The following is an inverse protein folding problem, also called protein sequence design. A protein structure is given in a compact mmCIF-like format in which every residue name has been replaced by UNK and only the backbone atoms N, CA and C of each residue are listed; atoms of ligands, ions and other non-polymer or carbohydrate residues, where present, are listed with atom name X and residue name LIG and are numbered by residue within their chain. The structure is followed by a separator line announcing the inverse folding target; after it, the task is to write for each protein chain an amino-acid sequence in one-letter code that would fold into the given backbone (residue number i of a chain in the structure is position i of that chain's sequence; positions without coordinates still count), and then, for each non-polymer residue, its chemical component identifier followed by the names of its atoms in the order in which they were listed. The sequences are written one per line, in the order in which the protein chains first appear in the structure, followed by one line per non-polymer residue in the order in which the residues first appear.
data_IF_625724155693
#
_entry.id   IF_625724155693
#
_cell.length_a   1.000
_cell.length_b   1.000
_cell.length_c   1.000
_cell.angle_alpha   90.00
_cell.angle_beta   90.00
_cell.angle_gamma   90.00
#
_symmetry.space_group_name_H-M   'P 1'
#
loop_
_entity.id
_entity.type
_entity.pdbx_description
1 polymer ?
#
# COMPACT_ATOMS: atom_id res chain seq x y z
N UNK A 1 21.08 32.21 -3.75
CA UNK A 1 20.38 32.13 -4.31
C UNK A 1 19.47 30.76 -4.69
N UNK A 2 18.45 31.14 -3.62
CA UNK A 2 16.60 29.98 -3.37
C UNK A 2 16.10 30.17 -4.51
N UNK A 3 16.61 28.57 -5.48
CA UNK A 3 16.21 27.79 -5.94
C UNK A 3 14.17 27.71 -5.75
N UNK A 4 13.78 28.82 -5.40
CA UNK A 4 12.28 28.20 -5.13
C UNK A 4 11.81 27.01 -6.29
N UNK A 5 11.10 26.04 -5.69
CA UNK A 5 10.75 25.06 -6.59
C UNK A 5 9.29 25.51 -7.30
N UNK A 6 9.36 26.37 -8.48
CA UNK A 6 8.41 26.49 -9.54
C UNK A 6 7.60 25.24 -9.26
N UNK A 7 6.49 24.80 -8.64
CA UNK A 7 5.63 23.51 -8.97
C UNK A 7 5.01 23.85 -9.72
N UNK A 8 5.08 22.82 -10.84
CA UNK A 8 4.10 23.37 -12.34
C UNK A 8 2.96 23.35 -11.79
N UNK A 9 2.28 23.91 -12.06
CA UNK A 9 0.96 24.55 -12.04
C UNK A 9 -0.24 23.48 -11.70
N UNK A 10 -0.28 22.40 -12.36
CA UNK A 10 -0.93 20.95 -12.58
C UNK A 10 -0.70 20.14 -11.61
N UNK A 11 0.66 20.21 -11.42
CA UNK A 11 1.00 19.27 -9.97
C UNK A 11 0.08 19.33 -8.56
N UNK A 12 -0.49 20.77 -8.40
CA UNK A 12 -1.08 21.00 -7.83
C UNK A 12 -2.45 20.71 -7.22
N UNK A 13 -3.05 20.74 -8.51
CA UNK A 13 -4.49 20.78 -8.87
C UNK A 13 -5.18 19.18 -8.82
N UNK A 14 -4.23 18.26 -9.98
CA UNK A 14 -4.47 17.16 -9.19
C UNK A 14 -4.75 16.42 -7.93
N UNK A 15 -3.61 17.26 -7.13
CA UNK A 15 -3.58 16.50 -5.87
C UNK A 15 -4.85 16.94 -4.93
N UNK A 16 -4.71 18.65 -4.92
CA UNK A 16 -6.35 19.11 -4.42
C UNK A 16 -7.77 18.15 -4.46
N UNK A 17 -7.66 17.40 -5.90
CA UNK A 17 -8.74 16.49 -5.98
C UNK A 17 -8.96 14.98 -4.96
N UNK A 18 -7.60 14.77 -5.74
CA UNK A 18 -7.34 13.30 -4.25
C UNK A 18 -7.90 13.80 -3.41
N UNK A 19 -7.37 14.88 -2.13
CA UNK A 19 -7.46 15.62 -1.13
C UNK A 19 -9.24 15.61 -0.82
N UNK A 20 -9.92 16.15 -1.68
CA UNK A 20 -10.86 16.27 -1.51
C UNK A 20 -12.03 15.06 -1.42
N UNK A 21 -11.64 14.75 -2.68
CA UNK A 21 -12.34 13.50 -3.07
C UNK A 21 -12.34 12.08 -1.64
N UNK A 22 -10.83 11.88 -1.03
CA UNK A 22 -10.74 11.48 -0.28
C UNK A 22 -11.48 11.80 1.26
N UNK A 23 -11.53 12.83 1.61
CA UNK A 23 -11.93 13.15 2.90
C UNK A 23 -13.96 13.00 2.74
N UNK A 24 -14.40 13.63 1.66
CA UNK A 24 -15.89 13.32 1.36
C UNK A 24 -16.17 11.81 1.63
N UNK A 25 -15.03 11.09 1.12
CA UNK A 25 -15.39 9.76 1.33
C UNK A 25 -15.53 8.99 2.80
N UNK A 26 -14.64 9.38 2.97
CA UNK A 26 -14.12 9.15 4.73
C UNK A 26 -15.16 9.86 5.72
N UNK A 27 -15.60 11.41 5.46
CA UNK A 27 -16.81 11.87 6.59
C UNK A 27 -18.13 10.98 6.24
N UNK A 28 -18.06 10.01 4.87
CA UNK A 28 -19.28 9.53 4.59
C UNK A 28 -19.33 7.53 6.00
N UNK A 29 -18.09 7.33 5.22
CA UNK A 29 -17.80 6.00 6.06
C UNK A 29 -17.38 6.15 7.37
N UNK A 30 -17.00 7.27 7.93
CA UNK A 30 -16.24 7.59 9.47
C UNK A 30 -16.64 8.73 9.82
N UNK A 31 -17.74 9.31 10.09
CA UNK A 31 -18.15 10.30 10.28
C UNK A 31 -18.03 10.97 11.75
N UNK A 32 -17.44 9.77 12.83
CA UNK A 32 -17.24 10.64 13.75
C UNK A 32 -15.34 10.32 13.99
N UNK A 33 -14.71 10.13 12.99
CA UNK A 33 -13.35 10.45 12.92
C UNK A 33 -13.03 11.63 11.74
N UNK A 34 -11.77 11.82 11.93
CA UNK A 34 -11.32 12.71 11.04
C UNK A 34 -10.07 12.51 10.49
N UNK A 35 -10.30 12.22 8.79
CA UNK A 35 -8.86 11.52 8.13
C UNK A 35 -8.51 12.68 7.40
N UNK A 36 -7.02 12.65 6.94
CA UNK A 36 -6.49 13.29 5.93
C UNK A 36 -5.57 12.51 5.15
N UNK A 37 -5.79 13.25 4.37
CA UNK A 37 -4.15 12.69 3.07
C UNK A 37 -3.53 13.53 1.99
N UNK A 38 -2.17 13.36 2.72
CA UNK A 38 -1.24 14.21 2.42
C UNK A 38 0.29 13.37 0.86
N UNK A 39 0.71 13.93 0.66
CA UNK A 39 1.65 13.35 -0.40
C UNK A 39 3.33 13.42 0.28
N UNK A 40 4.02 12.41 -0.22
CA UNK A 40 5.03 12.28 0.41
C UNK A 40 6.25 11.86 -0.52
N UNK A 41 7.11 12.58 -1.34
CA UNK A 41 7.83 11.76 -2.30
C UNK A 41 8.50 11.02 -1.54
N UNK A 42 9.23 10.54 -0.45
CA UNK A 42 10.24 9.65 -0.27
C UNK A 42 9.46 8.38 0.62
N UNK A 43 8.16 8.30 0.69
CA UNK A 43 7.22 7.37 1.14
C UNK A 43 7.93 5.61 0.44
N UNK A 44 8.45 5.06 1.67
CA UNK A 44 8.71 3.74 1.03
C UNK A 44 8.25 2.60 1.74
N UNK A 45 7.89 1.30 0.76
CA UNK A 45 7.19 0.40 1.21
C UNK A 45 7.96 -0.78 2.33
N UNK A 46 9.06 -0.09 2.43
CA UNK A 46 9.70 -1.06 3.65
C UNK A 46 10.09 -0.98 5.13
N UNK A 47 9.28 -1.92 5.58
CA UNK A 47 8.56 -1.65 7.02
C UNK A 47 8.00 -0.21 7.62
N UNK A 48 6.92 -0.22 6.93
CA UNK A 48 6.53 1.08 7.81
C UNK A 48 6.90 1.09 8.90
N UNK A 49 6.81 2.11 9.64
CA UNK A 49 7.34 2.29 10.92
C UNK A 49 5.68 1.94 11.90
N UNK A 50 5.87 0.91 12.67
CA UNK A 50 4.20 1.12 13.60
C UNK A 50 4.19 2.44 14.19
N UNK A 51 3.14 3.24 14.28
CA UNK A 51 2.08 2.67 13.79
C UNK A 51 0.97 2.23 12.45
N UNK A 52 1.58 2.15 11.06
CA UNK A 52 1.49 2.66 9.96
C UNK A 52 1.01 0.82 9.49
N UNK A 53 0.00 1.29 8.60
CA UNK A 53 -0.13 0.27 7.56
C UNK A 53 0.10 0.67 6.56
N UNK A 54 0.61 -0.63 5.95
CA UNK A 54 0.64 -0.15 4.41
C UNK A 54 -0.16 -0.80 2.99
N UNK A 55 -0.59 0.13 2.24
CA UNK A 55 -1.01 -0.52 1.11
C UNK A 55 -0.86 -0.02 -0.12
N UNK A 56 -0.63 -0.82 -1.34
CA UNK A 56 -0.22 -1.04 -2.66
C UNK A 56 -1.13 -1.01 -3.49
N UNK A 57 -1.78 0.39 -4.24
CA UNK A 57 -2.47 -0.15 -5.37
C UNK A 57 -1.43 -0.11 -6.39
N UNK A 58 -1.75 -0.99 -7.44
CA UNK A 58 -1.29 -1.39 -8.44
C UNK A 58 -1.89 -1.78 -9.51
N UNK A 59 -1.33 -1.49 -10.76
CA UNK A 59 -1.99 -1.44 -12.17
C UNK A 59 -3.09 -0.45 -12.21
N UNK A 60 -2.64 1.12 -11.85
CA UNK A 60 -3.79 2.16 -11.90
C UNK A 60 -3.16 3.03 -13.49
N UNK A 61 -4.25 2.89 -13.80
CA UNK A 61 -4.65 3.59 -15.11
C UNK A 61 -4.15 5.11 -15.13
N UNK A 62 -3.09 5.66 -15.71
CA UNK A 62 -2.80 7.55 -15.89
C UNK A 62 -2.17 7.56 -17.41
N UNK A 63 -2.33 8.84 -17.70
CA UNK A 63 -1.55 9.51 -18.53
C UNK A 63 -0.17 10.34 -18.21
N UNK A 64 0.93 10.31 -18.71
CA UNK A 64 1.88 11.05 -18.55
C UNK A 64 2.02 12.16 -19.59
N UNK A 65 2.86 13.44 -19.07
CA UNK A 65 3.20 14.77 -20.00
C UNK A 65 5.00 14.86 -20.04
N UNK A 66 5.46 14.77 -21.04
CA UNK A 66 6.63 15.03 -20.56
C UNK A 66 6.46 16.93 -20.39
N UNK A 67 8.01 17.22 -19.31
CA UNK A 67 7.51 18.66 -19.04
C UNK A 67 8.77 19.36 -20.18
N UNK A 68 10.05 18.35 -20.69
CA UNK A 68 11.08 18.48 -21.56
C UNK A 68 9.97 18.44 -22.90
N UNK A 69 9.20 17.84 -23.56
CA UNK A 69 9.23 17.89 -25.27
C UNK A 69 7.74 17.45 -25.09
N UNK A 70 7.07 17.39 -26.54
CA UNK A 70 5.53 17.19 -26.45
C UNK A 70 5.12 16.14 -26.01
N UNK A 71 5.75 14.79 -25.86
CA UNK A 71 5.51 13.53 -25.80
C UNK A 71 4.55 13.36 -24.20
N UNK A 72 3.22 12.81 -25.21
CA UNK A 72 2.10 12.31 -23.96
C UNK A 72 2.61 10.60 -23.94
N UNK A 73 2.15 9.75 -22.98
CA UNK A 73 1.94 8.38 -22.90
C UNK A 73 0.58 7.84 -22.06
N UNK A 74 0.29 6.43 -22.29
CA UNK A 74 -0.29 5.90 -20.96
C UNK A 74 0.18 5.43 -20.83
N UNK A 75 -0.03 4.49 -19.11
CA UNK A 75 0.38 3.80 -18.81
C UNK A 75 -0.90 3.57 -18.27
N UNK A 76 -0.78 1.58 -17.92
CA UNK A 76 -2.16 0.83 -16.79
C UNK A 76 -1.19 0.49 -16.12
N UNK A 77 -0.13 0.51 -15.62
CA UNK A 77 0.79 0.21 -14.59
C UNK A 77 1.57 1.64 -13.93
N UNK A 78 0.98 2.01 -13.06
CA UNK A 78 1.26 3.44 -12.03
C UNK A 78 1.10 2.54 -10.70
N UNK A 79 1.73 2.56 -10.12
CA UNK A 79 2.37 2.29 -8.53
C UNK A 79 1.97 3.45 -7.74
N UNK A 80 0.81 3.34 -6.71
CA UNK A 80 0.51 4.37 -5.78
C UNK A 80 1.06 3.71 -4.39
N UNK A 81 1.70 4.20 -3.31
CA UNK A 81 1.56 3.78 -2.10
C UNK A 81 1.11 4.66 -1.15
N UNK A 82 0.58 3.93 -0.29
CA UNK A 82 -0.19 4.14 0.87
C UNK A 82 0.04 3.73 2.30
N UNK A 83 0.29 4.96 3.40
CA UNK A 83 0.89 4.67 4.82
C UNK A 83 -0.54 5.19 5.54
N UNK A 84 -0.93 4.36 6.17
CA UNK A 84 -2.85 4.84 6.72
C UNK A 84 -2.22 4.26 8.16
N UNK A 85 -2.71 5.45 9.03
CA UNK A 85 -2.11 5.27 10.67
C UNK A 85 -3.83 5.76 11.39
N UNK A 86 -4.12 4.92 12.12
CA UNK A 86 -5.69 5.59 12.83
C UNK A 86 -5.17 5.88 14.36
N UNK A 87 -5.44 7.16 14.72
CA UNK A 87 -4.99 7.45 16.51
C UNK A 87 -6.38 7.46 16.96
N UNK A 88 -6.74 5.97 17.61
CA UNK A 88 -8.01 5.96 18.52
C UNK A 88 -8.45 6.79 19.81
N UNK A 89 -6.80 7.14 19.86
CA UNK A 89 -7.54 8.07 21.41
C UNK A 89 -7.93 9.47 21.11
N UNK A 90 -7.12 9.76 19.47
CA UNK A 90 -7.59 11.51 18.94
C UNK A 90 -8.83 11.23 17.74
N UNK A 91 -9.18 9.99 17.57
CA UNK A 91 -10.10 9.94 16.56
C UNK A 91 -9.78 10.70 15.31
N UNK A 92 -8.76 10.50 15.09
CA UNK A 92 -8.06 10.42 13.90
C UNK A 92 -6.92 9.86 12.89
N UNK A 93 -7.17 9.89 11.69
CA UNK A 93 -6.59 9.04 10.53
C UNK A 93 -6.03 10.23 9.80
N UNK A 94 -4.82 9.31 9.42
CA UNK A 94 -3.52 10.05 8.22
C UNK A 94 -3.55 8.69 7.41
N UNK A 95 -3.66 9.23 5.89
CA UNK A 95 -2.98 8.35 4.83
C UNK A 95 -1.46 9.22 4.18
N UNK A 96 -0.61 8.73 4.14
CA UNK A 96 0.34 9.31 3.33
C UNK A 96 0.46 8.45 1.62
N UNK A 97 0.75 9.58 1.04
CA UNK A 97 0.50 8.98 -0.50
C UNK A 97 1.48 9.28 -1.40
N UNK A 98 2.15 8.01 -2.20
CA UNK A 98 2.97 8.59 -2.91
C UNK A 98 2.94 7.75 -4.03
N UNK A 99 3.05 8.54 -5.24
CA UNK A 99 2.52 8.07 -6.80
C UNK A 99 3.83 8.05 -7.28
N UNK A 100 4.08 7.14 -7.85
CA UNK A 100 5.17 6.96 -8.55
C UNK A 100 5.23 7.38 -10.60
N UNK A 101 6.30 8.14 -10.51
CA UNK A 101 6.36 8.71 -11.85
C UNK A 101 7.06 8.13 -13.09
N UNK A 102 6.44 8.09 -14.60
CA UNK A 102 7.68 7.37 -15.26
C UNK A 102 8.75 8.60 -16.02
N UNK A 103 9.45 8.41 -16.58
CA UNK A 103 10.81 8.73 -17.48
C UNK A 103 10.04 8.63 -18.79
N UNK A 104 10.66 9.89 -19.51
CA UNK A 104 10.08 10.24 -21.02
C UNK A 104 11.38 9.18 -21.72
N UNK A 105 10.44 8.48 -22.85
CA UNK A 105 11.25 7.40 -23.59
C UNK A 105 12.03 8.27 -24.46
N UNK A 106 12.50 9.96 -24.98
CA UNK A 106 13.01 10.12 -25.72
C UNK A 106 13.91 11.05 -25.03
N UNK A 107 13.74 11.90 -23.86
CA UNK A 107 14.81 12.69 -23.38
C UNK A 107 15.63 11.93 -22.62
N UNK A 108 16.94 12.22 -22.93
CA UNK A 108 18.08 12.04 -21.70
C UNK A 108 18.33 12.66 -20.77
N UNK A 109 18.42 11.69 -19.85
CA UNK A 109 17.92 12.06 -18.09
C UNK A 109 16.85 12.86 -17.80
N UNK A 110 16.03 12.21 -18.23
CA UNK A 110 14.55 13.22 -18.00
C UNK A 110 14.44 13.08 -16.39
N UNK A 111 13.71 13.67 -15.71
CA UNK A 111 13.15 13.51 -14.27
C UNK A 111 11.95 12.59 -14.77
N UNK A 112 11.58 11.71 -13.26
CA UNK A 112 10.35 11.04 -13.60
C UNK A 112 9.32 12.41 -13.42
N UNK A 113 8.39 12.19 -14.78
CA UNK A 113 7.00 13.04 -14.43
C UNK A 113 6.09 12.26 -13.63
N UNK A 114 5.04 12.93 -13.02
CA UNK A 114 3.76 13.03 -12.19
C UNK A 114 3.09 12.44 -13.45
N UNK A 115 2.40 11.26 -13.00
CA UNK A 115 0.91 10.80 -13.85
C UNK A 115 -0.31 12.03 -13.44
N UNK A 116 -0.99 12.04 -14.46
CA UNK A 116 -2.79 12.83 -14.18
C UNK A 116 -3.63 11.60 -14.29
N UNK A 117 -4.51 11.08 -13.24
CA UNK A 117 -5.55 10.14 -13.44
C UNK A 117 -6.56 11.23 -14.00
N UNK A 118 -7.77 10.49 -14.45
CA UNK A 118 -9.36 10.64 -14.43
C UNK A 118 -9.63 10.77 -12.92
N UNK A 119 -11.18 11.51 -13.05
CA UNK A 119 -11.64 11.50 -11.96
C UNK A 119 -12.23 9.83 -11.40
N UNK A 120 -12.85 9.05 -12.45
CA UNK A 120 -13.04 7.98 -12.18
C UNK A 120 -12.27 6.80 -11.56
N UNK A 121 -11.03 7.47 -12.18
CA UNK A 121 -9.74 6.55 -11.69
C UNK A 121 -9.15 6.72 -10.04
N UNK A 122 -9.15 8.14 -10.19
CA UNK A 122 -8.94 8.45 -8.34
C UNK A 122 -10.29 7.99 -7.64
N UNK A 123 -11.66 7.69 -7.98
CA UNK A 123 -12.93 7.53 -7.39
C UNK A 123 -12.55 6.48 -6.76
N UNK A 124 -12.04 5.37 -7.97
CA UNK A 124 -11.74 3.53 -8.16
C UNK A 124 -10.38 3.53 -6.86
N UNK A 125 -9.68 3.75 -7.00
CA UNK A 125 -8.65 3.53 -6.46
C UNK A 125 -8.35 4.37 -4.74
N UNK A 126 -9.39 5.26 -4.58
CA UNK A 126 -9.90 5.70 -3.27
C UNK A 126 -10.80 4.94 -2.51
N UNK A 127 -11.75 4.29 -3.28
CA UNK A 127 -12.62 3.28 -2.60
C UNK A 127 -11.51 2.23 -2.23
N UNK A 128 -10.87 1.19 -2.90
CA UNK A 128 -9.41 0.44 -2.27
C UNK A 128 -8.94 0.78 -1.22
N UNK A 129 -8.35 2.31 -1.54
CA UNK A 129 -7.73 2.87 -0.08
C UNK A 129 -8.62 2.80 1.19
N UNK A 130 -9.98 2.81 0.85
CA UNK A 130 -11.33 2.86 1.74
C UNK A 130 -11.29 2.08 2.76
N UNK A 131 -11.67 0.69 1.52
CA UNK A 131 -11.61 -0.53 1.95
C UNK A 131 -10.26 -0.82 3.18
N UNK A 132 -9.39 -0.86 2.72
CA UNK A 132 -7.82 -1.35 3.37
C UNK A 132 -7.92 -0.11 4.85
N UNK A 133 -8.22 1.21 4.87
CA UNK A 133 -8.65 1.50 6.11
C UNK A 133 -9.58 1.06 6.73
N UNK A 134 -10.72 0.28 6.16
CA UNK A 134 -11.43 -0.46 7.42
C UNK A 134 -11.06 -1.49 7.84
N UNK A 135 -10.28 -2.70 6.73
CA UNK A 135 -10.07 -3.74 7.12
C UNK A 135 -8.44 -3.95 7.96
N UNK A 136 -7.64 -2.91 8.04
CA UNK A 136 -6.28 -2.71 8.26
C UNK A 136 -6.65 -1.85 10.02
N UNK A 137 -6.82 -0.24 9.41
CA UNK A 137 -7.11 0.32 10.75
C UNK A 137 -8.45 0.10 11.87
N UNK A 138 -9.42 -0.22 11.12
CA UNK A 138 -10.63 -0.90 11.86
C UNK A 138 -10.29 -1.66 12.03
N UNK A 139 -10.16 -2.35 11.75
CA UNK A 139 -10.09 -3.96 11.66
C UNK A 139 -11.24 -4.59 11.39
N UNK A 140 -12.22 -3.90 10.73
CA UNK A 140 -13.59 -4.50 10.41
C UNK A 140 -13.23 -5.50 9.10
N UNK A 141 -14.29 -6.11 8.91
CA UNK A 141 -14.06 -7.10 7.97
C UNK A 141 -15.01 -6.77 6.65
N UNK A 142 -14.15 -7.14 5.46
CA UNK A 142 -14.65 -6.52 4.21
C UNK A 142 -14.60 -7.52 3.17
N UNK A 143 -15.47 -8.86 3.85
CA UNK A 143 -15.72 -9.77 3.06
C UNK A 143 -16.69 -9.93 1.77
N UNK A 144 -17.70 -8.91 2.13
CA UNK A 144 -18.66 -8.72 0.74
C UNK A 144 -18.05 -7.11 0.09
N UNK A 145 -16.83 -6.99 0.38
CA UNK A 145 -16.21 -5.75 -0.44
C UNK A 145 -15.16 -6.19 -1.31
N UNK A 146 -15.08 -6.35 -2.28
CA UNK A 146 -13.91 -6.49 -3.54
C UNK A 146 -12.95 -5.61 -3.68
N UNK A 147 -11.39 -5.77 -3.99
CA UNK A 147 -10.64 -4.73 -4.18
C UNK A 147 -11.04 -4.11 -5.84
N UNK A 148 -11.72 -3.39 -6.23
CA UNK A 148 -12.07 -3.38 -7.69
C UNK A 148 -10.66 -2.62 -8.50
N UNK A 149 -10.33 -3.18 -9.83
CA UNK A 149 -9.07 -3.20 -10.35
C UNK A 149 -9.30 -1.47 -10.71
N UNK A 150 -8.50 -0.86 -11.09
CA UNK A 150 -8.64 0.89 -11.79
C UNK A 150 -9.45 0.46 -13.21
N UNK A 151 -9.36 1.31 -13.69
CA UNK A 151 -9.70 1.39 -15.36
C UNK A 151 -9.11 1.78 -16.20
N UNK A 152 -8.85 0.79 -17.53
CA UNK A 152 -8.15 0.85 -18.41
C UNK A 152 -8.69 1.67 -19.33
N UNK A 153 -8.62 2.54 -19.70
CA UNK A 153 -9.10 3.91 -20.52
C UNK A 153 -8.87 4.24 -22.02
N UNK A 154 -7.51 3.39 -22.14
CA UNK A 154 -6.89 3.05 -23.55
C UNK A 154 -6.03 2.32 -23.88
N UNK A 155 -6.01 1.46 -24.93
CA UNK A 155 -5.22 0.25 -24.78
C UNK A 155 -3.95 0.75 -24.90
N UNK A 156 -2.85 -0.13 -24.06
CA UNK A 156 -1.27 0.08 -23.76
C UNK A 156 -1.28 -0.89 -24.13
N UNK A 157 -0.34 -0.87 -25.10
CA UNK A 157 0.42 -1.91 -25.50
C UNK A 157 2.14 -2.06 -25.06
N UNK A 158 2.58 -3.45 -25.28
CA UNK A 158 3.40 -3.92 -24.89
C UNK A 158 4.00 -4.27 -23.25
N UNK A 159 5.05 -4.82 -23.10
CA UNK A 159 5.52 -4.84 -21.53
C UNK A 159 5.42 -3.53 -20.78
N UNK A 160 5.40 -3.89 -19.47
CA UNK A 160 6.09 -2.77 -18.77
C UNK A 160 7.70 -2.69 -18.55
N UNK A 161 7.27 -1.21 -19.10
CA UNK A 161 8.88 -0.67 -19.22
C UNK A 161 9.23 -0.48 -18.19
N UNK A 162 10.25 -0.99 -17.42
CA UNK A 162 10.79 -1.21 -16.23
C UNK A 162 12.49 -0.31 -15.94
N UNK A 163 12.91 0.23 -16.90
CA UNK A 163 13.77 1.28 -17.19
C UNK A 163 13.66 2.37 -16.82
N UNK A 164 11.99 2.95 -16.92
CA UNK A 164 11.43 4.12 -16.69
C UNK A 164 10.38 4.19 -15.56
N UNK A 165 10.10 3.32 -15.32
CA UNK A 165 9.10 3.25 -14.29
C UNK A 165 10.00 3.85 -12.82
N UNK A 166 9.35 4.71 -12.18
CA UNK A 166 10.11 5.02 -10.63
C UNK A 166 10.15 4.16 -9.65
N UNK A 167 8.66 3.27 -9.85
CA UNK A 167 8.43 2.14 -8.95
C UNK A 167 9.60 1.06 -8.91
N UNK A 168 9.83 0.59 -10.70
CA UNK A 168 10.92 0.01 -10.72
C UNK A 168 12.40 0.10 -10.48
N UNK A 169 13.09 1.68 -10.27
CA UNK A 169 13.89 2.06 -9.92
C UNK A 169 14.28 1.97 -8.49
N UNK A 170 13.15 2.08 -8.13
CA UNK A 170 13.54 1.61 -6.52
C UNK A 170 12.86 -0.03 -5.74
N UNK A 171 13.10 -0.67 -6.82
CA UNK A 171 12.48 -1.91 -6.46
C UNK A 171 11.28 -2.11 -5.74
N UNK A 172 10.21 -1.18 -5.74
CA UNK A 172 9.01 -1.80 -5.13
C UNK A 172 8.26 -2.32 -6.42
N UNK A 173 8.44 -2.54 -7.45
CA UNK A 173 7.37 -3.64 -8.53
C UNK A 173 7.89 -4.57 -8.06
N UNK A 174 8.55 -4.99 -7.33
CA UNK A 174 9.01 -6.47 -7.38
C UNK A 174 8.58 -6.59 -5.28
N UNK A 175 8.26 -5.93 -4.68
CA UNK A 175 8.15 -6.11 -3.72
C UNK A 175 6.66 -6.70 -3.50
N UNK A 176 5.60 -7.81 -4.09
CA UNK A 176 4.98 -8.64 -3.99
C UNK A 176 4.60 -9.82 -4.96
N UNK A 177 5.90 -10.48 -5.00
CA UNK A 177 5.79 -12.05 -5.78
C UNK A 177 6.12 -12.77 -4.68
N UNK A 178 7.20 -12.47 -3.49
CA UNK A 178 7.32 -13.36 -2.75
C UNK A 178 7.32 -12.56 -1.27
N UNK A 179 6.69 -13.02 -0.46
CA UNK A 179 6.86 -12.47 1.07
C UNK A 179 8.87 -13.08 0.90
N UNK A 180 9.50 -11.66 2.14
CA UNK A 180 10.61 -11.58 2.06
C UNK A 180 11.58 -12.67 1.52
N UNK A 181 11.86 -13.03 0.00
CA UNK A 181 13.19 -13.63 -0.19
C UNK A 181 14.17 -13.14 -0.90
N UNK A 182 15.57 -12.36 -0.11
CA UNK A 182 16.11 -12.07 -0.84
C UNK A 182 17.02 -12.82 -1.68
N UNK A 183 17.04 -12.72 -3.38
CA UNK A 183 18.30 -13.33 -4.15
C UNK A 183 19.54 -13.18 -3.41
N UNK A 184 20.13 -14.46 -3.66
CA UNK A 184 21.27 -15.31 -2.66
C UNK A 184 21.88 -13.78 -3.68
N UNK A 185 21.88 -13.87 -5.29
CA UNK A 185 22.83 -12.93 -5.51
C UNK A 185 23.28 -11.77 -4.89
N UNK A 186 22.24 -10.79 -4.17
CA UNK A 186 23.03 -9.52 -3.41
C UNK A 186 22.96 -10.44 -1.83
N UNK A 187 23.21 -11.47 -1.65
CA UNK A 187 23.89 -11.47 0.09
C UNK A 187 25.36 -11.56 -0.71
N UNK A 188 25.85 -12.32 -1.79
CA UNK A 188 27.47 -12.60 -1.51
C UNK A 188 28.30 -11.10 -1.28
N UNK A 189 28.07 -10.28 -0.76
CA UNK A 189 28.92 -9.31 -0.66
C UNK A 189 28.85 -8.96 0.63
N UNK A 190 28.82 -9.63 1.87
CA UNK A 190 29.71 -10.20 3.47
C UNK A 190 29.47 -11.37 3.70
N UNK A 191 30.32 -11.95 3.70
CA UNK A 191 30.94 -13.06 4.67
C UNK A 191 32.39 -13.53 4.81
N UNK A 192 33.11 -13.70 6.17
CA UNK A 192 32.54 -14.89 7.31
C UNK A 192 32.70 -14.38 8.78
N UNK A 193 31.50 -14.92 9.35
CA UNK A 193 31.32 -15.01 11.06
C UNK A 193 30.33 -15.46 11.61
N UNK A 194 30.93 -17.15 11.74
CA UNK A 194 30.00 -18.22 12.17
C UNK A 194 29.42 -17.75 13.24
N UNK A 195 28.01 -18.04 14.30
CA UNK A 195 27.98 -18.56 15.14
C UNK A 195 26.39 -19.46 15.15
N UNK A 196 26.15 -20.26 14.93
CA UNK A 196 24.95 -21.46 14.98
C UNK A 196 24.16 -20.79 16.29
N UNK A 197 22.71 -20.55 16.31
CA UNK A 197 21.99 -20.99 17.13
C UNK A 197 20.60 -21.74 16.89
N UNK A 198 20.43 -22.73 17.38
CA UNK A 198 18.90 -23.46 16.91
C UNK A 198 17.44 -22.59 17.84
N UNK A 199 16.80 -22.55 17.04
CA UNK A 199 15.39 -22.41 17.34
C UNK A 199 13.86 -22.43 16.85
N UNK A 200 13.11 -23.82 17.11
CA UNK A 200 12.17 -24.47 16.94
C UNK A 200 11.25 -23.20 16.28
N UNK A 201 10.44 -23.59 15.29
CA UNK A 201 9.21 -23.12 15.07
C UNK A 201 8.47 -23.54 15.81
N UNK A 202 8.13 -22.46 16.46
CA UNK A 202 6.49 -22.70 17.47
C UNK A 202 5.07 -22.39 16.06
N UNK A 203 5.19 -23.27 15.21
CA UNK A 203 3.82 -23.31 14.77
C UNK A 203 2.79 -24.85 14.86
N UNK A 204 3.20 -25.33 15.79
CA UNK A 204 2.26 -26.53 16.34
C UNK A 204 1.55 -26.44 18.18
N UNK A 205 1.87 -25.62 18.21
CA UNK A 205 0.94 -25.50 20.02
C UNK A 205 -0.68 -24.45 19.85
N UNK A 206 -1.18 -24.27 19.24
CA UNK A 206 -1.66 -23.31 18.94
C UNK A 206 -3.18 -24.40 18.33
N UNK A 207 -2.92 -25.47 17.61
CA UNK A 207 -3.95 -26.87 17.32
C UNK A 207 -3.88 -27.17 18.38
N UNK A 208 -3.03 -27.75 19.29
CA UNK A 208 -3.78 -28.58 20.42
C UNK A 208 -4.16 -28.08 21.63
N UNK A 209 -3.63 -26.99 21.66
CA UNK A 209 -4.68 -25.78 22.82
C UNK A 209 -6.02 -25.38 22.46
N UNK A 210 -6.58 -25.60 20.96
CA UNK A 210 -8.33 -25.27 20.49
C UNK A 210 -8.85 -26.75 20.39
N UNK A 211 -8.01 -28.19 20.64
CA UNK A 211 -8.69 -29.14 21.21
C UNK A 211 -8.82 -30.07 22.34
N UNK A 212 -7.66 -29.39 22.89
CA UNK A 212 -7.65 -29.96 24.44
C UNK A 212 -8.62 -29.27 25.58
N UNK A 213 -8.14 -27.90 25.77
CA UNK A 213 -8.97 -27.02 26.48
C UNK A 213 -10.30 -27.45 26.66
N UNK A 214 -11.49 -27.76 25.24
CA UNK A 214 -12.69 -27.58 25.48
C UNK A 214 -12.99 -29.54 25.93
N UNK A 215 -11.80 -29.90 25.44
CA UNK A 215 -12.35 -31.59 26.50
C UNK A 215 -12.33 -31.65 27.70
N UNK A 216 -11.25 -30.68 28.32
CA UNK A 216 -10.70 -30.69 29.63
C UNK A 216 -11.41 -30.46 30.62
N UNK A 217 -12.15 -29.29 29.55
CA UNK A 217 -13.42 -28.43 30.33
C UNK A 217 -14.58 -29.15 30.59
N UNK A 218 -15.11 -30.05 29.47
CA UNK A 218 -16.54 -30.73 29.39
C UNK A 218 -15.98 -31.96 30.32
N UNK A 219 -14.54 -32.35 30.60
CA UNK A 219 -14.62 -33.51 31.65
C UNK A 219 -14.49 -33.31 33.01
N UNK A 220 -14.11 -31.76 33.27
CA UNK A 220 -14.13 -31.14 34.69
C UNK A 220 -15.54 -30.77 34.93
N UNK A 221 -16.73 -30.13 33.51
CA UNK A 221 -18.27 -30.09 34.31
C UNK A 221 -18.50 -31.34 34.65
N UNK A 222 -18.31 -32.49 33.59
CA UNK A 222 -18.89 -33.79 33.93
C UNK A 222 -18.95 -34.41 35.32
N UNK A 223 -17.62 -34.49 36.10
CA UNK A 223 -16.87 -34.65 36.59
C UNK A 223 -17.64 -33.78 38.16
N UNK A 224 -18.29 -32.94 38.06
CA UNK A 224 -18.27 -31.77 38.76
C UNK A 224 -20.63 -32.02 38.66
N UNK A 225 -20.64 -32.45 37.79
CA UNK A 225 -22.30 -32.83 37.80
C UNK A 225 -22.70 -34.29 38.40
N UNK A 226 -21.64 -34.70 38.32
CA UNK A 226 -21.86 -36.82 38.23
C UNK A 226 -21.22 -36.84 39.71
N UNK A 227 -20.03 -36.30 40.23
CA UNK A 227 -19.57 -36.46 41.86
C UNK A 227 -20.32 -36.04 43.11
N UNK A 228 -21.26 -35.60 42.67
CA UNK A 228 -22.35 -35.14 43.44
C UNK A 228 -24.18 -35.94 44.06
N UNK A 229 -23.36 -37.16 43.87
CA UNK A 229 -24.78 -37.95 44.90
C UNK A 229 -23.99 -39.11 45.42
#
# INVERSE_FOLDING_TARGET
MLLLKRGCKGEGENMKTWQRRFHQKMEWEKPNDTWSLTVEDNLSPRNPERPWHLYQQRKAFARFQCSCCTRRWPSAQVLILFHMHLDWSQRQGQVKMRVCGQKCKKCHGAKFEMPTFSQENIERILDNLVLKIHAKCYRESIANRDLADPIVEEDVEGPHDTTRCEACALGICYLSTYGFVIPASLAAASQPGQLAWWGADTESDWKLLCYVLPVVVALLIFAVLFSGK
#
